data_IF_350720568921
#
_entry.id   IF_350720568921
#
_cell.length_a   1.000
_cell.length_b   1.000
_cell.length_c   1.000
_cell.angle_alpha   90.00
_cell.angle_beta   90.00
_cell.angle_gamma   90.00
#
_symmetry.space_group_name_H-M   'P 1'
#
loop_
_entity.id
_entity.type
_entity.pdbx_description
1 polymer ?
#
# COMPACT_ATOMS: atom_id res chain seq x y z
N UNK A 1 31.29 44.84 -69.67
CA UNK A 1 31.80 46.13 -69.07
C UNK A 1 31.11 46.13 -67.92
N UNK A 2 31.96 47.29 -66.54
CA UNK A 2 31.73 47.35 -65.46
C UNK A 2 31.43 46.27 -64.19
N UNK A 3 32.60 46.60 -63.63
CA UNK A 3 32.38 46.31 -62.13
C UNK A 3 31.55 47.18 -61.73
N UNK A 4 31.29 46.63 -60.33
CA UNK A 4 31.36 47.43 -59.08
C UNK A 4 31.49 46.64 -57.57
N UNK A 5 32.00 46.32 -56.59
CA UNK A 5 32.29 46.02 -55.60
C UNK A 5 31.50 46.25 -54.73
N UNK A 6 31.11 45.77 -54.00
CA UNK A 6 30.09 46.20 -52.35
C UNK A 6 30.90 45.07 -51.21
N UNK A 7 31.87 45.69 -50.55
CA UNK A 7 31.81 44.98 -49.42
C UNK A 7 31.02 45.06 -48.38
N UNK A 8 30.76 44.02 -48.00
CA UNK A 8 29.67 43.74 -46.65
C UNK A 8 30.20 43.10 -45.82
N UNK A 9 30.26 43.59 -44.52
CA UNK A 9 30.62 43.12 -43.10
C UNK A 9 29.72 42.02 -42.73
N UNK A 10 30.40 41.08 -42.59
CA UNK A 10 29.80 39.80 -41.93
C UNK A 10 30.16 40.18 -40.49
N UNK A 11 29.00 40.36 -39.79
CA UNK A 11 28.64 40.55 -38.26
C UNK A 11 28.33 39.17 -37.74
N UNK A 12 29.16 38.60 -37.06
CA UNK A 12 28.97 37.39 -36.03
C UNK A 12 28.52 37.17 -35.38
N UNK A 13 26.90 37.29 -35.04
CA UNK A 13 26.03 36.81 -34.11
C UNK A 13 25.94 35.51 -33.64
N UNK A 14 27.34 35.85 -32.34
CA UNK A 14 27.39 34.86 -31.17
C UNK A 14 25.57 34.67 -30.41
N UNK A 15 24.84 33.68 -30.61
CA UNK A 15 24.26 33.17 -29.70
C UNK A 15 24.60 32.59 -28.83
N UNK A 16 24.76 33.16 -27.76
CA UNK A 16 25.20 32.58 -26.69
C UNK A 16 23.81 31.98 -25.93
N UNK A 17 23.46 30.58 -26.11
CA UNK A 17 22.88 29.79 -25.80
C UNK A 17 23.40 29.76 -24.12
N UNK A 18 22.60 30.35 -23.19
CA UNK A 18 22.70 30.10 -21.69
C UNK A 18 21.13 28.96 -21.34
N UNK A 19 22.05 27.64 -21.47
CA UNK A 19 21.09 26.80 -20.75
C UNK A 19 21.27 27.05 -18.88
N UNK A 20 19.71 27.64 -19.05
CA UNK A 20 19.06 27.53 -18.02
C UNK A 20 19.10 25.92 -17.60
N UNK A 21 19.87 25.56 -16.92
CA UNK A 21 19.63 24.64 -16.34
C UNK A 21 18.51 24.93 -15.34
N UNK A 22 17.18 24.35 -15.17
CA UNK A 22 16.08 24.48 -13.91
C UNK A 22 15.98 23.08 -13.67
N UNK A 23 17.24 23.02 -12.49
CA UNK A 23 16.88 21.91 -11.38
C UNK A 23 15.74 21.69 -11.02
N UNK A 24 15.05 20.67 -11.03
CA UNK A 24 13.97 20.46 -10.75
C UNK A 24 14.37 19.86 -9.45
N UNK A 25 14.19 20.51 -8.48
CA UNK A 25 14.89 20.05 -7.03
C UNK A 25 13.88 19.81 -6.49
N UNK A 26 12.25 19.92 -6.66
CA UNK A 26 10.84 20.12 -5.98
C UNK A 26 10.74 18.49 -5.55
N UNK A 27 10.98 17.19 -5.99
CA UNK A 27 10.25 16.03 -5.78
C UNK A 27 11.52 15.45 -4.42
N UNK A 28 12.50 16.02 -4.17
CA UNK A 28 13.19 15.09 -2.83
C UNK A 28 13.16 15.90 -1.38
N UNK A 29 12.57 17.39 -1.54
CA UNK A 29 12.68 17.80 -0.33
C UNK A 29 11.24 17.52 -0.15
N UNK A 30 9.83 17.15 -0.76
CA UNK A 30 8.83 16.13 -0.48
C UNK A 30 8.96 15.27 0.50
N UNK A 31 9.85 14.23 -0.19
CA UNK A 31 10.14 12.77 0.08
C UNK A 31 10.57 12.66 1.66
N UNK A 32 11.60 13.61 1.73
CA UNK A 32 12.87 13.77 3.25
C UNK A 32 12.23 14.25 4.01
N UNK A 33 11.08 15.50 3.97
CA UNK A 33 9.47 15.54 4.82
C UNK A 33 9.21 14.62 5.18
N UNK A 34 8.34 13.69 4.35
CA UNK A 34 7.73 12.51 4.72
C UNK A 34 8.21 11.51 5.28
N UNK A 35 9.62 11.22 4.35
CA UNK A 35 10.19 10.18 5.45
C UNK A 35 10.91 10.73 6.82
N UNK A 36 10.97 12.06 7.58
CA UNK A 36 11.49 12.49 8.72
C UNK A 36 10.17 12.13 9.38
N UNK A 37 8.82 12.46 8.84
CA UNK A 37 7.43 12.26 9.43
C UNK A 37 7.04 11.18 10.28
N UNK A 38 7.46 9.95 9.58
CA UNK A 38 8.03 8.91 10.28
C UNK A 38 8.75 8.35 11.66
N UNK A 39 9.52 8.84 12.02
CA UNK A 39 10.84 8.89 12.60
C UNK A 39 10.28 9.15 14.10
N UNK A 40 8.95 10.03 13.68
CA UNK A 40 8.18 10.97 15.04
C UNK A 40 7.71 9.63 15.59
N UNK A 41 7.05 8.45 15.19
CA UNK A 41 6.45 7.50 15.98
C UNK A 41 7.04 6.26 16.93
N UNK A 42 6.47 6.09 17.54
CA UNK A 42 7.13 4.72 17.88
C UNK A 42 7.23 3.72 17.39
N UNK A 43 8.05 2.69 17.69
CA UNK A 43 8.28 1.57 16.83
C UNK A 43 7.49 0.39 16.85
N UNK A 44 6.71 0.31 15.38
CA UNK A 44 5.82 -0.67 15.11
C UNK A 44 5.33 -2.42 14.72
N UNK A 45 5.06 -3.11 15.33
CA UNK A 45 4.81 -4.20 14.54
C UNK A 45 3.75 -4.45 13.12
N UNK A 46 4.26 -4.24 11.76
CA UNK A 46 3.28 -4.19 11.06
C UNK A 46 3.39 -5.44 10.41
N UNK A 47 2.27 -6.33 10.16
CA UNK A 47 2.19 -7.07 8.99
C UNK A 47 1.45 -6.61 7.64
N UNK A 48 2.22 -7.04 6.67
CA UNK A 48 1.44 -6.18 5.71
C UNK A 48 1.26 -7.81 4.60
N UNK A 49 -0.45 -7.66 4.45
CA UNK A 49 -0.69 -8.90 3.72
C UNK A 49 -1.66 -8.12 2.33
N UNK A 50 -0.69 -9.09 1.59
CA UNK A 50 -1.12 -8.93 -0.04
C UNK A 50 -2.14 -10.08 -0.84
N UNK A 51 -3.26 -10.02 -1.25
CA UNK A 51 -4.18 -10.85 -2.12
C UNK A 51 -2.95 -11.25 -3.32
N UNK A 52 -3.17 -12.21 -3.08
CA UNK A 52 -2.19 -12.90 -4.46
C UNK A 52 -2.60 -12.80 -5.93
N UNK A 53 -4.24 -12.78 -6.03
CA UNK A 53 -5.12 -12.27 -7.03
C UNK A 53 -5.38 -11.32 -8.00
N UNK A 54 -4.58 -9.73 -7.20
CA UNK A 54 -4.82 -8.77 -7.61
C UNK A 54 -4.45 -8.46 -9.03
N UNK A 55 -4.77 -7.37 -9.38
CA UNK A 55 -4.83 -6.92 -10.64
C UNK A 55 -2.68 -6.72 -10.73
N UNK A 56 -2.13 -6.73 -12.41
CA UNK A 56 -0.73 -7.10 -12.60
C UNK A 56 -0.55 -5.43 -11.93
N UNK A 57 -1.24 -4.09 -11.87
CA UNK A 57 -0.82 -2.86 -11.91
C UNK A 57 -0.16 -2.68 -10.25
N UNK A 58 -0.65 -3.29 -9.49
CA UNK A 58 -0.04 -3.56 -8.39
C UNK A 58 1.47 -3.44 -7.84
N UNK A 59 2.05 -4.33 -8.91
CA UNK A 59 3.37 -4.37 -9.23
C UNK A 59 4.28 -3.44 -9.46
N UNK A 60 3.49 -2.67 -10.08
CA UNK A 60 4.35 -1.52 -10.24
C UNK A 60 4.19 0.00 -8.77
N UNK A 61 3.33 -0.20 -7.91
CA UNK A 61 3.33 0.11 -6.62
C UNK A 61 4.03 -0.23 -5.70
N UNK A 62 4.88 -1.72 -6.15
CA UNK A 62 5.68 -2.06 -4.82
C UNK A 62 6.79 -1.35 -4.59
N UNK A 63 7.29 -0.85 -5.87
CA UNK A 63 8.33 0.49 -5.40
C UNK A 63 7.79 1.05 -3.99
N UNK A 64 6.71 1.89 -4.28
CA UNK A 64 6.68 2.71 -3.02
C UNK A 64 6.16 1.95 -1.67
N UNK A 65 5.54 0.70 -1.59
CA UNK A 65 5.57 0.07 -0.99
C UNK A 65 6.99 -0.57 0.20
N UNK A 66 7.95 -0.40 -1.03
CA UNK A 66 8.98 -1.10 -0.26
C UNK A 66 10.03 0.32 0.43
N UNK A 67 9.64 1.09 -0.17
CA UNK A 67 10.24 2.79 0.17
C UNK A 67 9.37 3.41 1.34
N UNK A 68 8.30 2.94 1.80
CA UNK A 68 7.51 2.67 2.96
C UNK A 68 8.01 1.77 4.18
N UNK A 69 8.11 0.76 3.48
CA UNK A 69 9.21 -0.15 4.67
C UNK A 69 10.02 0.12 5.15
N UNK A 70 11.02 0.58 4.55
CA UNK A 70 11.99 1.43 4.60
C UNK A 70 12.07 2.79 5.57
N UNK A 71 11.22 3.32 5.57
CA UNK A 71 10.66 4.73 6.27
C UNK A 71 10.31 4.13 7.51
N UNK A 72 9.94 3.44 7.90
CA UNK A 72 9.60 3.14 9.65
C UNK A 72 10.41 3.32 10.36
N UNK A 73 10.37 3.79 11.44
CA UNK A 73 11.04 3.76 13.07
C UNK A 73 12.16 2.81 13.19
N UNK A 74 13.47 2.60 13.43
CA UNK A 74 14.12 1.97 13.89
C UNK A 74 13.64 1.04 15.16
N UNK A 75 13.85 -0.16 14.82
CA UNK A 75 13.31 -1.09 15.84
C UNK A 75 12.14 -1.17 15.84
N UNK A 76 11.32 -0.75 14.40
CA UNK A 76 9.89 -1.62 13.56
C UNK A 76 10.41 -2.66 13.60
N UNK A 77 9.42 -3.94 13.47
CA UNK A 77 9.21 -5.43 12.78
C UNK A 77 8.59 -5.64 11.96
N UNK A 78 8.91 -5.93 10.52
CA UNK A 78 7.87 -5.96 9.35
C UNK A 78 7.34 -7.53 9.21
N UNK A 79 6.70 -8.01 8.76
CA UNK A 79 6.09 -9.73 8.46
C UNK A 79 5.82 -9.09 6.98
N UNK A 80 5.73 -9.95 5.79
CA UNK A 80 5.37 -9.70 4.55
C UNK A 80 4.79 -10.88 4.46
N UNK A 81 3.52 -11.49 4.09
CA UNK A 81 2.57 -12.47 3.64
C UNK A 81 1.63 -12.13 2.30
N UNK A 82 1.58 -13.05 2.10
CA UNK A 82 0.51 -13.31 0.49
C UNK A 82 -0.62 -14.48 1.13
N UNK A 83 -1.81 -13.32 0.35
CA UNK A 83 -3.54 -14.52 0.85
C UNK A 83 -3.44 -15.15 -0.56
N UNK A 84 -3.16 -16.59 -0.54
CA UNK A 84 -3.28 -17.04 -1.91
C UNK A 84 -4.69 -18.07 -1.24
N UNK A 85 -5.16 -18.89 -2.59
CA UNK A 85 -6.57 -19.11 -2.00
C UNK A 85 -6.61 -20.28 -0.74
N UNK A 86 -7.30 -19.99 0.32
CA UNK A 86 -7.10 -20.76 1.41
C UNK A 86 -6.20 -20.92 2.28
N UNK A 87 -5.23 -20.01 1.94
CA UNK A 87 -3.78 -19.73 3.20
C UNK A 87 -2.85 -18.46 3.02
N UNK A 88 -2.72 -18.05 4.32
CA UNK A 88 -1.47 -17.16 4.19
C UNK A 88 -0.14 -17.53 4.15
N UNK A 89 0.26 -17.42 3.00
CA UNK A 89 1.31 -18.04 2.83
C UNK A 89 2.88 -16.54 3.53
N UNK A 90 3.15 -16.92 4.39
CA UNK A 90 4.65 -16.26 4.82
C UNK A 90 5.40 -15.99 4.62
N UNK A 91 5.95 -15.50 3.52
CA UNK A 91 7.82 -15.26 2.62
C UNK A 91 8.58 -14.50 3.79
N UNK A 92 8.31 -13.60 4.28
CA UNK A 92 9.13 -12.90 5.28
C UNK A 92 8.26 -12.87 6.77
N UNK A 93 8.64 -13.76 8.29
CA UNK A 93 8.14 -13.63 9.02
C UNK A 93 8.48 -12.13 9.73
N UNK A 94 8.32 -11.56 11.03
CA UNK A 94 8.37 -10.78 11.52
C UNK A 94 9.93 -10.06 11.50
N UNK A 95 10.78 -9.39 11.29
CA UNK A 95 11.93 -8.94 11.06
C UNK A 95 12.24 -7.73 11.49
N UNK A 96 13.39 -7.22 12.29
CA UNK A 96 13.55 -5.42 12.48
C UNK A 96 14.70 -5.32 11.00
N UNK A 97 14.98 -6.28 9.85
CA UNK A 97 15.73 -5.85 9.07
C UNK A 97 14.84 -5.30 7.94
N UNK A 98 14.59 -4.56 7.87
CA UNK A 98 13.44 -3.65 6.63
C UNK A 98 13.54 -3.92 6.04
N UNK A 99 15.22 -3.92 5.43
CA UNK A 99 15.35 -4.32 3.72
C UNK A 99 15.27 -5.55 3.42
N UNK A 100 15.47 -6.54 4.09
CA UNK A 100 14.75 -7.92 4.45
C UNK A 100 13.30 -7.87 4.16
N UNK A 101 12.93 -7.50 4.87
CA UNK A 101 11.17 -7.11 4.80
C UNK A 101 11.00 -6.69 3.15
N UNK A 102 11.39 -5.37 3.17
CA UNK A 102 11.18 -4.75 1.27
C UNK A 102 11.53 -6.03 0.28
N UNK A 103 12.78 -6.54 0.40
CA UNK A 103 13.21 -7.29 -0.46
C UNK A 103 12.07 -8.54 -0.91
N UNK A 104 11.63 -8.90 0.06
CA UNK A 104 10.62 -10.15 -0.21
C UNK A 104 9.54 -9.95 -1.03
N UNK A 105 8.90 -8.78 -1.36
CA UNK A 105 7.75 -8.15 -1.80
C UNK A 105 8.00 -8.80 -3.27
N UNK A 106 7.40 -9.13 -4.11
CA UNK A 106 6.75 -9.75 -5.45
C UNK A 106 5.51 -9.26 -5.38
N UNK A 107 5.45 -9.02 -7.55
CA UNK A 107 4.43 -9.33 -7.93
C UNK A 107 3.41 -10.20 -7.57
N UNK A 108 2.14 -9.95 -7.15
CA UNK A 108 1.03 -10.36 -7.16
C UNK A 108 0.74 -11.69 -8.62
N UNK A 109 0.88 -12.74 -8.23
CA UNK A 109 0.35 -13.78 -9.31
C UNK A 109 -0.99 -13.61 -10.40
N UNK A 110 -1.57 -13.03 -9.88
CA UNK A 110 -2.79 -12.07 -10.61
C UNK A 110 -3.69 -13.86 -11.35
N UNK A 111 -3.84 -14.88 -10.78
CA UNK A 111 -4.46 -16.24 -11.41
C UNK A 111 -6.02 -15.49 -11.12
N UNK A 112 -6.66 -16.18 -12.48
CA UNK A 112 -8.12 -16.02 -12.16
C UNK A 112 -8.02 -17.77 -12.25
N UNK A 113 -7.49 -18.51 -11.64
CA UNK A 113 -7.70 -20.18 -11.16
C UNK A 113 -8.79 -19.39 -9.74
N UNK A 114 -9.78 -20.36 -10.63
CA UNK A 114 -11.15 -19.82 -9.50
C UNK A 114 -11.41 -20.31 -8.07
N UNK A 115 -9.75 -20.06 -7.03
CA UNK A 115 -9.58 -20.68 -6.06
C UNK A 115 -10.62 -19.18 -5.07
N UNK A 116 -11.53 -19.94 -4.18
CA UNK A 116 -11.82 -18.93 -3.50
C UNK A 116 -10.78 -18.11 -1.91
N UNK A 117 -11.56 -16.98 -2.44
CA UNK A 117 -10.14 -16.35 -1.62
C UNK A 117 -11.04 -15.61 -0.36
N UNK A 118 -10.59 -15.98 0.58
CA UNK A 118 -11.38 -14.98 2.07
C UNK A 118 -10.49 -14.48 2.57
N UNK A 119 -10.11 -13.23 2.58
CA UNK A 119 -9.02 -12.23 3.33
C UNK A 119 -9.20 -12.28 4.61
N UNK A 120 -10.26 -12.27 5.25
CA UNK A 120 -10.82 -12.04 6.34
C UNK A 120 -10.07 -13.02 7.09
N UNK A 121 -10.32 -14.42 7.25
CA UNK A 121 -9.68 -15.55 7.79
C UNK A 121 -8.06 -15.35 7.91
N UNK A 122 -7.34 -15.05 6.42
CA UNK A 122 -5.83 -14.67 6.67
C UNK A 122 -5.84 -13.84 7.53
N UNK A 123 -6.20 -12.56 7.55
CA UNK A 123 -6.36 -11.73 9.02
C UNK A 123 -6.21 -12.16 10.49
N UNK A 124 -7.31 -13.20 10.53
CA UNK A 124 -6.98 -13.69 11.78
C UNK A 124 -5.77 -14.78 11.80
N UNK A 125 -4.84 -15.66 11.15
CA UNK A 125 -4.27 -16.53 10.92
C UNK A 125 -3.03 -15.29 10.74
N UNK A 126 -2.56 -14.09 10.45
CA UNK A 126 -1.61 -13.12 10.51
C UNK A 126 -1.53 -12.72 11.83
N UNK A 127 -2.85 -12.69 12.60
CA UNK A 127 -3.21 -11.66 14.18
C UNK A 127 -2.24 -12.89 14.78
N UNK A 128 -2.16 -14.41 14.60
CA UNK A 128 -1.58 -15.37 15.90
C UNK A 128 0.17 -15.11 15.73
N UNK A 129 0.58 -14.59 14.69
CA UNK A 129 1.56 -14.11 14.10
C UNK A 129 2.66 -12.92 15.08
N UNK A 130 1.39 -11.74 15.54
CA UNK A 130 2.03 -11.05 16.61
C UNK A 130 2.37 -11.47 18.16
N UNK A 131 3.66 -10.94 18.58
CA UNK A 131 3.70 -11.27 19.61
C UNK A 131 3.08 -10.51 20.42
N UNK A 132 1.99 -11.06 21.76
CA UNK A 132 1.81 -10.30 22.92
C UNK A 132 2.11 -9.61 23.72
N UNK A 133 3.43 -10.50 24.07
CA UNK A 133 4.09 -9.36 25.11
C UNK A 133 5.18 -8.13 24.74
N UNK A 134 5.21 -7.85 23.71
CA UNK A 134 5.59 -6.79 22.73
C UNK A 134 5.35 -5.42 22.97
N UNK A 135 6.40 -4.69 23.29
CA UNK A 135 6.01 -3.14 23.74
C UNK A 135 5.14 -1.94 22.25
N UNK A 136 5.74 -2.50 21.31
CA UNK A 136 5.55 -2.23 19.98
C UNK A 136 3.96 -2.00 19.74
N UNK A 137 3.32 -1.16 19.16
CA UNK A 137 2.30 -0.77 18.13
C UNK A 137 2.16 -2.03 17.55
N UNK A 138 0.87 -2.54 17.26
CA UNK A 138 0.68 -3.36 16.11
C UNK A 138 -0.11 -3.39 15.12
N UNK A 139 -0.25 -3.57 14.19
CA UNK A 139 -0.97 -2.91 12.99
C UNK A 139 -0.77 -3.74 11.70
N UNK A 140 -1.73 -4.46 10.64
CA UNK A 140 -1.91 -4.76 9.22
C UNK A 140 -1.89 -3.82 8.75
N UNK A 141 -1.35 -3.78 7.74
CA UNK A 141 -1.99 -3.17 6.45
C UNK A 141 -2.10 -4.36 5.53
N UNK A 142 -3.53 -4.61 4.87
CA UNK A 142 -4.25 -5.49 3.97
C UNK A 142 -4.36 -4.60 2.78
N UNK A 143 -3.78 -5.64 1.73
CA UNK A 143 -3.99 -4.88 0.16
C UNK A 143 -5.01 -6.13 -0.18
N UNK A 144 -5.61 -5.52 -0.91
CA UNK A 144 -7.16 -6.82 -1.38
C UNK A 144 -8.26 -6.11 -2.24
N UNK A 145 -9.10 -6.70 -2.57
CA UNK A 145 -10.15 -6.44 -3.24
C UNK A 145 -11.20 -6.25 -2.14
N UNK A 146 -11.36 -6.64 -1.04
CA UNK A 146 -12.18 -7.55 0.10
C UNK A 146 -13.53 -7.95 -0.03
N UNK A 147 -13.34 -8.84 -1.13
CA UNK A 147 -14.49 -10.07 -1.30
C UNK A 147 -14.00 -11.34 -0.44
N UNK A 148 -14.80 -11.78 0.15
CA UNK A 148 -14.66 -12.83 0.76
C UNK A 148 -15.59 -13.87 -0.67
N UNK A 149 -15.09 -14.69 -1.31
CA UNK A 149 -15.46 -15.64 -2.45
C UNK A 149 -15.32 -17.01 -1.98
N UNK A 150 -14.91 -17.51 -0.79
CA UNK A 150 -15.16 -18.53 -0.18
C UNK A 150 -16.66 -19.66 -0.82
N UNK A 151 -17.87 -18.70 -0.89
CA UNK A 151 -18.92 -19.13 -0.66
C UNK A 151 -19.60 -18.76 -2.38
N UNK A 152 -18.96 -18.44 -2.91
CA UNK A 152 -19.48 -17.63 -4.10
C UNK A 152 -19.73 -16.00 -3.77
N UNK A 153 -20.02 -15.48 -4.37
CA UNK A 153 -20.22 -13.82 -4.48
C UNK A 153 -22.01 -13.27 -4.44
N UNK A 154 -22.09 -13.04 -3.04
CA UNK A 154 -23.77 -13.09 -2.94
C UNK A 154 -23.64 -11.55 -2.46
N UNK A 155 -23.89 -10.80 -3.00
CA UNK A 155 -24.57 -9.19 -3.28
C UNK A 155 -25.48 -8.77 -1.62
N UNK A 156 -26.48 -9.87 -1.07
CA UNK A 156 -26.83 -9.56 -0.40
C UNK A 156 -26.44 -9.69 1.04
N UNK A 157 -25.12 -10.68 1.54
CA UNK A 157 -24.46 -10.79 2.70
C UNK A 157 -23.28 -10.07 2.80
N UNK A 158 -22.81 -9.07 1.81
CA UNK A 158 -21.72 -8.52 1.35
C UNK A 158 -21.67 -7.61 2.79
N UNK A 159 -20.33 -7.52 3.48
CA UNK A 159 -19.94 -6.58 4.12
C UNK A 159 -20.43 -7.31 5.86
N UNK A 160 -21.06 -7.92 6.13
CA UNK A 160 -21.24 -8.75 7.54
C UNK A 160 -21.64 -10.07 7.25
N UNK A 161 -20.26 -10.55 6.87
CA UNK A 161 -19.95 -12.40 7.05
C UNK A 161 -18.97 -12.47 8.32
N UNK A 162 -19.47 -13.88 8.85
CA UNK A 162 -19.13 -14.07 10.31
C UNK A 162 -17.34 -13.71 10.21
N UNK A 163 -16.47 -14.20 9.14
CA UNK A 163 -15.18 -14.10 8.90
C UNK A 163 -14.89 -12.60 9.54
N UNK A 164 -15.42 -11.64 8.68
CA UNK A 164 -15.24 -10.25 8.99
C UNK A 164 -15.69 -9.67 10.40
N UNK A 165 -16.54 -10.19 11.17
CA UNK A 165 -17.08 -9.80 12.55
C UNK A 165 -15.48 -11.23 13.45
N UNK A 166 -15.49 -12.05 13.19
CA UNK A 166 -14.40 -12.95 13.84
C UNK A 166 -12.87 -12.05 13.60
N UNK A 167 -12.57 -11.36 12.66
CA UNK A 167 -11.86 -11.09 12.62
C UNK A 167 -11.39 -9.31 13.21
N UNK A 168 -12.20 -8.98 12.95
CA UNK A 168 -12.61 -7.21 14.37
C UNK A 168 -12.23 -7.92 15.54
N UNK A 169 -13.47 -8.89 15.52
CA UNK A 169 -12.96 -9.02 17.19
C UNK A 169 -11.58 -9.54 17.52
N UNK A 170 -10.97 -10.71 16.56
CA UNK A 170 -9.87 -10.71 17.45
C UNK A 170 -8.62 -9.98 16.97
N UNK A 171 -8.70 -8.85 16.03
CA UNK A 171 -8.05 -7.59 16.14
C UNK A 171 -8.32 -6.92 17.13
N UNK A 172 -9.28 -6.55 17.66
CA UNK A 172 -9.84 -5.82 18.88
C UNK A 172 -8.80 -6.33 20.10
N UNK A 173 -9.19 -7.92 20.36
CA UNK A 173 -8.72 -8.02 21.52
C UNK A 173 -7.46 -8.34 21.55
N UNK A 174 -6.73 -7.95 20.89
CA UNK A 174 -5.06 -8.35 20.41
C UNK A 174 -4.61 -6.92 20.21
N UNK A 175 -5.16 -5.32 20.04
CA UNK A 175 -5.02 -4.38 20.29
C UNK A 175 -4.39 -3.56 18.94
N UNK A 176 -4.76 -4.59 17.64
CA UNK A 176 -4.15 -4.40 16.52
C UNK A 176 -5.01 -3.60 15.38
N UNK A 177 -4.61 -2.87 15.06
CA UNK A 177 -5.33 -1.88 14.30
C UNK A 177 -5.02 -2.08 12.43
N UNK A 178 -6.34 -2.60 11.90
CA UNK A 178 -5.84 -3.01 10.59
C UNK A 178 -5.92 -1.86 9.26
N UNK A 179 -5.41 -1.06 8.71
CA UNK A 179 -5.16 -0.45 7.59
C UNK A 179 -5.47 -1.27 6.42
N UNK A 180 -6.34 -0.94 5.32
CA UNK A 180 -6.37 -1.56 4.29
C UNK A 180 -5.91 -0.27 2.95
N UNK A 181 -5.56 -1.14 2.15
CA UNK A 181 -6.00 -0.62 0.57
C UNK A 181 -6.53 -1.50 -0.34
N UNK A 182 -7.55 -1.10 -0.95
CA UNK A 182 -8.29 -1.16 -2.22
C UNK A 182 -7.38 -1.61 -3.23
N UNK A 183 -7.54 -2.45 -3.29
CA UNK A 183 -6.94 -3.15 -5.29
C UNK A 183 -7.25 -4.15 -5.76
N UNK A 184 -8.22 -4.03 -6.88
CA UNK A 184 -8.94 -4.84 -7.67
C UNK A 184 -8.37 -6.25 -8.14
N UNK A 185 -9.33 -7.47 -7.63
CA UNK A 185 -8.45 -8.74 -8.53
C UNK A 185 -8.83 -8.76 -9.88
N UNK A 186 -7.51 -9.63 -10.66
CA UNK A 186 -8.25 -9.90 -12.05
C UNK A 186 -9.76 -11.12 -11.83
N UNK A 187 -10.34 -11.32 -11.08
CA UNK A 187 -11.68 -11.48 -11.09
C UNK A 187 -12.35 -10.65 -11.23
N UNK A 188 -13.65 -10.90 -10.33
CA UNK A 188 -14.83 -9.92 -10.00
C UNK A 188 -14.67 -8.75 -10.09
N UNK A 189 -13.89 -7.93 -8.90
CA UNK A 189 -13.88 -6.51 -8.73
C UNK A 189 -13.18 -6.00 -9.88
N UNK A 190 -12.31 -6.29 -10.98
CA UNK A 190 -12.34 -5.49 -11.70
C UNK A 190 -13.48 -5.40 -13.12
N UNK A 191 -14.56 -6.04 -12.94
CA UNK A 191 -15.45 -6.08 -13.92
C UNK A 191 -16.43 -5.91 -13.36
N UNK A 192 -16.96 -5.82 -11.99
CA UNK A 192 -18.10 -5.43 -11.51
C UNK A 192 -17.96 -4.46 -10.13
N UNK A 193 -18.79 -3.05 -10.99
CA UNK A 193 -18.91 -2.18 -9.74
C UNK A 193 -19.34 -2.26 -8.50
N UNK A 194 -20.33 -2.80 -8.72
CA UNK A 194 -21.18 -3.68 -7.42
C UNK A 194 -20.14 -4.39 -6.61
N UNK A 195 -19.33 -5.58 -7.06
CA UNK A 195 -18.46 -6.11 -6.14
C UNK A 195 -17.18 -5.63 -5.46
N UNK A 196 -16.89 -4.46 -6.42
CA UNK A 196 -15.87 -3.76 -6.27
C UNK A 196 -16.20 -2.66 -4.67
N UNK A 197 -17.62 -2.37 -5.29
CA UNK A 197 -18.29 -1.15 -4.00
C UNK A 197 -18.06 -2.06 -2.60
N UNK A 198 -18.88 -3.68 -2.48
CA UNK A 198 -19.05 -4.50 -1.55
C UNK A 198 -17.28 -4.72 -1.22
N UNK A 199 -16.04 -5.03 -1.83
CA UNK A 199 -15.32 -5.36 -1.03
C UNK A 199 -14.69 -3.92 -0.23
N UNK A 200 -14.79 -2.80 -1.38
CA UNK A 200 -14.84 -1.25 -0.10
C UNK A 200 -15.59 -1.28 0.96
N UNK A 201 -16.59 -1.22 0.88
CA UNK A 201 -17.19 -1.47 2.11
C UNK A 201 -16.93 -2.35 3.24
N UNK A 202 -16.63 -3.66 3.09
CA UNK A 202 -15.93 -4.40 3.88
C UNK A 202 -15.01 -4.45 4.63
N UNK A 203 -13.72 -3.67 3.49
CA UNK A 203 -12.58 -3.06 4.14
C UNK A 203 -12.78 -2.21 4.82
N UNK A 204 -13.70 -1.22 4.47
CA UNK A 204 -14.06 -0.17 5.83
C UNK A 204 -14.23 -0.48 6.65
N UNK A 205 -15.33 -1.38 6.94
CA UNK A 205 -15.53 -1.79 8.14
C UNK A 205 -14.72 -2.37 8.81
N UNK A 206 -13.85 -3.18 8.43
CA UNK A 206 -12.84 -3.62 9.12
C UNK A 206 -11.74 -3.34 9.40
N UNK A 207 -11.57 -1.73 8.63
CA UNK A 207 -10.81 -0.79 9.56
C UNK A 207 -10.73 0.12 10.17
N UNK A 208 -12.14 0.48 10.14
CA UNK A 208 -13.27 1.42 11.27
C UNK A 208 -13.19 0.78 12.54
N UNK A 209 -13.76 -0.40 12.72
CA UNK A 209 -13.91 -1.42 13.67
C UNK A 209 -12.84 -1.72 14.21
N UNK A 210 -12.13 -1.80 13.75
CA UNK A 210 -10.32 -1.74 14.43
C UNK A 210 -9.41 -1.05 14.72
N UNK A 211 -9.98 0.32 14.55
CA UNK A 211 -8.77 1.60 14.63
C UNK A 211 -8.25 2.18 13.69
N UNK A 212 -8.13 0.94 12.63
CA UNK A 212 -7.52 1.80 11.60
C UNK A 212 -8.73 2.62 10.25
N UNK A 213 -7.66 2.29 8.90
CA UNK A 213 -8.79 3.03 8.36
C UNK A 213 -8.38 2.37 6.46
N UNK A 214 -9.19 2.77 6.04
CA UNK A 214 -9.06 2.02 4.65
C UNK A 214 -9.39 3.32 3.54
N UNK A 215 -8.21 2.80 2.41
CA UNK A 215 -7.93 4.07 1.21
C UNK A 215 -8.35 3.67 0.40
N UNK A 216 -9.09 4.27 -0.66
CA UNK A 216 -9.17 3.58 -2.14
C UNK A 216 -10.30 4.98 -2.25
N UNK A 217 -9.64 5.02 -4.14
CA UNK A 217 -10.48 5.88 -5.10
C UNK A 217 -11.35 5.47 -5.93
N UNK A 218 -12.33 5.79 -5.59
CA UNK A 218 -13.75 5.12 -6.71
C UNK A 218 -13.98 3.62 -7.20
N UNK A 219 -14.31 3.32 -8.01
CA UNK A 219 -14.79 1.62 -8.31
C UNK A 219 -13.68 1.39 -9.76
N UNK A 220 -12.97 2.36 -9.99
CA UNK A 220 -11.88 1.74 -11.02
C UNK A 220 -10.93 1.49 -11.06
N UNK A 221 -10.29 0.66 -11.85
CA UNK A 221 -9.37 -0.58 -11.81
C UNK A 221 -7.95 0.45 -11.61
N UNK A 222 -7.85 1.58 -11.84
CA UNK A 222 -7.05 2.28 -11.47
C UNK A 222 -6.16 2.22 -10.07
N UNK A 223 -4.74 1.79 -10.03
CA UNK A 223 -3.88 1.64 -8.04
C UNK A 223 -3.09 2.26 -8.93
N UNK A 224 -3.25 3.48 -7.61
CA UNK A 224 -1.85 4.00 -7.02
C UNK A 224 -1.89 3.91 -5.28
N UNK A 225 -0.26 3.69 -4.80
CA UNK A 225 -0.47 3.67 -3.37
C UNK A 225 0.52 5.27 -2.87
N UNK A 226 0.93 5.32 -3.88
CA UNK A 226 1.80 6.94 -3.25
C UNK A 226 0.81 7.96 -2.21
N UNK A 227 -0.61 7.99 -2.94
CA UNK A 227 -1.83 9.04 -2.09
C UNK A 227 -2.31 8.32 -0.81
N UNK A 228 -2.37 6.62 -0.73
CA UNK A 228 -2.38 5.85 0.60
C UNK A 228 -1.16 5.96 1.17
N UNK A 229 -0.42 5.96 0.84
CA UNK A 229 0.44 6.07 2.09
C UNK A 229 0.93 7.34 2.30
N UNK A 230 1.12 7.79 1.73
CA UNK A 230 1.16 9.58 2.35
C UNK A 230 -0.24 9.98 3.34
N UNK A 231 -1.78 9.34 3.02
CA UNK A 231 -2.20 9.47 4.38
C UNK A 231 -2.27 8.48 5.11
N UNK A 232 -1.63 7.29 5.06
CA UNK A 232 -0.89 6.19 6.29
C UNK A 232 -0.47 7.11 6.89
N UNK A 233 0.93 7.50 6.33
CA UNK A 233 1.72 8.09 7.30
C UNK A 233 1.25 9.47 8.26
N UNK A 234 0.08 10.15 7.72
CA UNK A 234 -0.68 11.59 8.18
C UNK A 234 -1.55 10.09 9.81
N UNK A 235 -1.96 9.51 9.48
CA UNK A 235 -2.75 8.75 10.20
C UNK A 235 -1.68 7.95 11.47
N UNK A 236 -0.92 7.43 10.90
CA UNK A 236 -0.05 6.08 12.14
C UNK A 236 0.86 7.62 12.85
N UNK A 237 1.60 9.37 12.51
CA UNK A 237 1.66 9.97 13.32
C UNK A 237 0.79 10.60 14.54
N UNK A 238 -0.58 10.64 13.95
CA UNK A 238 -1.53 10.86 15.22
C UNK A 238 -1.89 10.08 15.64
N UNK A 239 -1.96 8.74 15.45
CA UNK A 239 -2.30 7.71 16.46
C UNK A 239 -1.11 6.82 17.24
N UNK A 240 0.16 7.21 16.58
CA UNK A 240 1.47 6.80 17.04
C UNK A 240 2.52 7.26 17.64
N UNK A 241 2.25 8.85 17.37
CA UNK A 241 3.15 9.80 17.84
C UNK A 241 3.67 9.49 19.12
N UNK A 242 5.09 9.80 19.23
CA UNK A 242 5.50 9.58 20.47
C UNK A 242 5.28 10.86 21.39
N UNK A 243 4.48 11.34 23.05
CA UNK A 243 4.18 11.84 23.77
C UNK A 243 5.20 11.80 24.28
N UNK A 244 6.09 13.00 23.93
CA UNK A 244 7.29 13.70 24.48
C UNK A 244 6.83 14.63 25.81
#
# INVERSE_FOLDING_TARGET
MYYRKLVSVVAALVFAFSALWVASATPKIKDENEQRSLQTIDPLNLAILIQDDLVPQVGNELGVTRDFIRSLPQGSQVMVGYITAGSLQVRQPFTTDLDKAARSLRIPHGSTASSPFNPYVEVVEALRKFDRDGANANAILLISDGLDTSRGFDSTAAGHTVDIDRSIKEANKLGVSVFSFYAPSVGLTSHSRIAASYGQSSLNRLSNETGGRAFFQGTSGFVTFNSYFSRLRETLNRQYARNR
#
